data_IF_426956750400
#
_entry.id   IF_426956750400
#
_cell.length_a   1.000
_cell.length_b   1.000
_cell.length_c   1.000
_cell.angle_alpha   90.00
_cell.angle_beta   90.00
_cell.angle_gamma   90.00
#
_symmetry.space_group_name_H-M   'P 1'
#
loop_
_entity.id
_entity.type
_entity.pdbx_description
1 polymer ?
#
# COMPACT_ATOMS: atom_id res chain seq x y z
N UNK A 1 16.53 19.81 -21.46
CA UNK A 1 15.61 19.41 -20.67
C UNK A 1 15.36 17.86 -20.77
N UNK A 2 15.68 16.36 -20.61
CA UNK A 2 15.44 15.28 -20.90
C UNK A 2 14.35 14.57 -20.06
N UNK A 3 12.98 14.05 -20.59
CA UNK A 3 12.39 12.91 -19.84
C UNK A 3 12.30 11.66 -20.32
N UNK A 4 12.08 10.61 -19.58
CA UNK A 4 12.26 9.41 -20.07
C UNK A 4 11.19 8.99 -19.51
N UNK A 5 10.02 8.31 -19.95
CA UNK A 5 9.30 7.40 -19.50
C UNK A 5 8.96 5.80 -19.91
N UNK A 6 8.92 5.32 -18.67
CA UNK A 6 9.40 3.88 -18.91
C UNK A 6 10.50 3.17 -19.89
N UNK A 7 11.73 3.15 -19.30
CA UNK A 7 12.77 3.86 -19.95
C UNK A 7 13.65 2.57 -20.36
N UNK A 8 13.41 1.76 -21.17
CA UNK A 8 14.08 0.16 -21.55
C UNK A 8 15.75 0.31 -21.00
N UNK A 9 16.54 -1.23 -20.98
CA UNK A 9 17.35 -1.30 -20.74
C UNK A 9 18.81 -0.59 -21.23
N UNK A 10 18.12 -0.73 -23.03
CA UNK A 10 18.87 0.52 -23.88
C UNK A 10 18.81 2.01 -23.70
N UNK A 11 17.85 2.32 -23.15
CA UNK A 11 17.71 3.63 -22.90
C UNK A 11 18.36 4.35 -21.88
N UNK A 12 18.18 3.35 -20.52
CA UNK A 12 19.25 3.86 -19.04
C UNK A 12 20.80 3.42 -20.02
N UNK A 13 20.75 3.21 -20.84
CA UNK A 13 22.14 2.63 -21.08
C UNK A 13 22.68 3.91 -21.91
N UNK A 14 22.02 4.34 -22.58
CA UNK A 14 21.96 5.85 -23.85
C UNK A 14 22.12 7.08 -22.60
N UNK A 15 21.26 6.96 -21.79
CA UNK A 15 21.20 8.32 -20.65
C UNK A 15 22.74 8.31 -19.84
N UNK A 16 23.17 7.35 -19.58
CA UNK A 16 24.02 7.15 -18.60
C UNK A 16 25.39 7.82 -19.30
N UNK A 17 25.76 7.20 -20.89
CA UNK A 17 26.78 7.81 -21.68
C UNK A 17 26.58 8.98 -22.25
N UNK A 18 25.21 9.85 -22.30
CA UNK A 18 25.16 11.29 -22.56
C UNK A 18 25.18 11.76 -21.29
N UNK A 19 24.65 11.51 -20.56
CA UNK A 19 24.55 12.63 -19.26
C UNK A 19 25.19 11.91 -18.16
N UNK A 20 26.17 11.19 -18.47
CA UNK A 20 27.33 10.84 -17.47
C UNK A 20 28.47 11.96 -16.84
N UNK A 21 28.53 12.72 -17.54
CA UNK A 21 29.21 13.73 -17.23
C UNK A 21 28.52 14.68 -16.43
N UNK A 22 27.31 15.27 -16.59
CA UNK A 22 26.78 16.32 -15.90
C UNK A 22 26.23 15.43 -14.56
N UNK A 23 25.68 14.24 -14.48
CA UNK A 23 25.64 13.67 -13.15
C UNK A 23 26.11 12.11 -13.05
N UNK A 24 26.13 11.84 -11.49
CA UNK A 24 26.10 10.07 -11.34
C UNK A 24 25.28 9.46 -11.35
N UNK A 25 25.65 8.84 -12.91
CA UNK A 25 24.42 7.87 -13.15
C UNK A 25 24.22 6.98 -12.26
N UNK A 26 25.71 6.01 -11.77
CA UNK A 26 25.50 4.84 -11.20
C UNK A 26 25.01 5.28 -9.55
N UNK A 27 24.89 6.74 -8.87
CA UNK A 27 24.23 6.73 -7.75
C UNK A 27 22.67 7.07 -8.18
N UNK A 28 22.46 8.03 -9.09
CA UNK A 28 20.86 7.97 -9.83
C UNK A 28 20.52 6.59 -9.88
N UNK A 29 20.91 5.82 -10.86
CA UNK A 29 20.14 4.36 -11.02
C UNK A 29 19.83 3.56 -9.77
N UNK A 30 20.87 3.62 -8.74
CA UNK A 30 21.09 2.79 -7.38
C UNK A 30 19.87 3.39 -6.57
N UNK A 31 19.70 4.67 -6.65
CA UNK A 31 18.52 5.29 -6.14
C UNK A 31 17.14 5.01 -6.20
N UNK A 32 16.93 4.88 -7.94
CA UNK A 32 16.01 4.10 -8.46
C UNK A 32 15.60 2.92 -8.30
N UNK A 33 16.65 1.82 -8.43
CA UNK A 33 16.07 0.33 -8.71
C UNK A 33 16.62 -0.27 -7.59
N UNK A 34 17.30 0.35 -6.17
CA UNK A 34 17.74 -0.44 -4.74
C UNK A 34 17.01 0.36 -3.79
N UNK A 35 16.46 -0.55 -2.83
CA UNK A 35 15.80 -0.02 -2.03
C UNK A 35 16.57 0.36 -0.52
N UNK A 36 17.68 -0.19 -1.13
CA UNK A 36 18.69 -0.08 0.17
C UNK A 36 19.25 1.18 0.73
N UNK A 37 19.23 2.02 -0.09
CA UNK A 37 20.08 3.42 0.26
C UNK A 37 18.61 4.10 0.92
N UNK A 38 17.37 4.18 -0.05
CA UNK A 38 16.08 5.32 0.39
C UNK A 38 15.19 4.41 1.58
N UNK A 39 15.32 3.30 1.52
CA UNK A 39 14.40 2.60 2.30
C UNK A 39 13.21 2.34 1.86
N UNK A 40 12.76 2.34 0.05
CA UNK A 40 12.21 2.31 -0.44
C UNK A 40 11.20 3.96 -0.02
N UNK A 41 11.36 4.59 0.30
CA UNK A 41 10.39 5.97 0.59
C UNK A 41 11.27 6.90 -0.23
N UNK A 42 10.15 8.14 -0.61
CA UNK A 42 10.52 9.18 -0.92
C UNK A 42 11.82 9.99 -0.23
N UNK A 43 12.88 10.17 -0.87
CA UNK A 43 13.77 11.07 -0.39
C UNK A 43 14.89 12.10 -1.42
N UNK A 44 15.14 13.29 -0.53
CA UNK A 44 15.59 14.39 -0.75
C UNK A 44 16.94 14.32 -1.07
N UNK A 45 17.52 14.72 -2.48
CA UNK A 45 19.02 14.69 -2.30
C UNK A 45 19.32 16.05 -2.54
N UNK A 46 19.32 17.58 -1.83
CA UNK A 46 19.07 18.83 -2.22
C UNK A 46 20.50 19.21 -0.88
N UNK A 47 20.38 18.69 -0.30
CA UNK A 47 21.04 19.60 0.81
C UNK A 47 22.95 18.99 0.30
N UNK A 48 23.55 19.08 -0.94
CA UNK A 48 24.64 18.41 -1.08
C UNK A 48 25.76 19.24 -1.54
N UNK A 49 25.88 20.63 -0.88
CA UNK A 49 26.79 21.55 -1.20
C UNK A 49 28.35 20.79 -0.35
N UNK A 50 28.50 20.41 0.58
CA UNK A 50 29.46 19.58 1.47
C UNK A 50 29.58 18.10 0.89
N UNK A 51 29.10 17.79 -0.03
CA UNK A 51 29.85 16.87 -0.45
C UNK A 51 30.95 16.43 -0.96
N UNK A 52 31.74 15.36 -1.36
CA UNK A 52 33.27 15.10 -1.02
C UNK A 52 33.75 15.20 -2.67
N UNK A 53 32.59 15.15 -3.85
CA UNK A 53 32.03 14.80 -4.87
C UNK A 53 32.19 16.11 -5.79
N UNK A 54 32.83 16.81 -6.36
CA UNK A 54 32.46 18.34 -7.18
C UNK A 54 31.00 18.10 -7.71
N UNK A 55 30.81 17.07 -8.80
CA UNK A 55 29.58 16.51 -9.77
C UNK A 55 28.45 16.37 -8.57
N UNK A 56 28.62 16.19 -7.28
CA UNK A 56 27.44 15.77 -6.32
C UNK A 56 27.46 16.91 -5.48
N UNK A 57 28.28 18.15 -5.25
CA UNK A 57 28.04 19.52 -5.04
C UNK A 57 26.92 20.32 -5.94
N UNK A 58 27.02 20.06 -7.28
CA UNK A 58 26.60 20.97 -8.28
C UNK A 58 25.20 20.24 -8.67
N UNK A 59 24.86 18.72 -8.30
CA UNK A 59 23.55 18.28 -8.79
C UNK A 59 22.46 17.98 -7.67
N UNK A 60 21.39 18.27 -7.76
CA UNK A 60 20.05 18.24 -7.13
C UNK A 60 19.21 17.28 -7.58
N UNK A 61 19.26 16.06 -6.81
CA UNK A 61 17.78 15.67 -6.90
C UNK A 61 16.52 15.15 -6.30
N UNK A 62 15.56 14.28 -6.55
CA UNK A 62 14.44 14.26 -5.79
C UNK A 62 14.12 12.36 -6.07
N UNK A 63 14.12 11.61 -5.15
CA UNK A 63 13.76 10.43 -5.28
C UNK A 63 12.22 9.91 -5.06
N UNK A 64 11.47 9.64 -5.66
CA UNK A 64 9.68 9.62 -5.70
C UNK A 64 10.08 8.44 -5.69
N UNK A 65 9.21 7.80 -4.47
CA UNK A 65 8.71 6.05 -4.33
C UNK A 65 7.46 6.16 -3.87
N UNK A 66 6.21 5.72 -4.56
CA UNK A 66 4.98 5.78 -4.33
C UNK A 66 4.59 4.13 -4.72
N UNK A 67 3.09 4.12 -4.90
CA UNK A 67 2.31 3.04 -5.82
C UNK A 67 1.34 3.43 -6.88
N UNK A 68 1.28 2.38 -7.60
CA UNK A 68 -0.09 2.86 -8.66
C UNK A 68 -0.48 1.13 -8.60
N UNK A 69 -1.95 1.83 -9.79
CA UNK A 69 -2.74 0.59 -10.12
C UNK A 69 -2.19 0.47 -11.65
N UNK A 70 -1.96 -0.99 -12.01
CA UNK A 70 -1.48 -1.63 -13.27
C UNK A 70 -2.26 -1.60 -14.25
N UNK A 71 -2.26 -0.78 -15.27
CA UNK A 71 -4.05 -0.93 -16.62
C UNK A 71 -3.26 -2.32 -17.27
N UNK A 72 -4.34 -2.26 -17.74
CA UNK A 72 -4.56 -3.40 -18.79
C UNK A 72 -4.00 -3.18 -19.87
N UNK A 73 -3.10 -4.49 -20.39
CA UNK A 73 -1.73 -4.29 -21.79
C UNK A 73 -0.49 -3.90 -21.37
N UNK A 74 -0.20 -2.66 -19.37
CA UNK A 74 1.16 -2.85 -18.87
C UNK A 74 1.86 -3.35 -18.39
N UNK A 75 2.97 -4.12 -18.92
CA UNK A 75 3.81 -4.68 -17.97
C UNK A 75 5.06 -4.37 -16.74
N UNK A 76 5.11 -4.42 -15.71
CA UNK A 76 5.52 -3.26 -14.83
C UNK A 76 6.86 -4.44 -15.43
N UNK A 77 8.04 -3.37 -14.93
CA UNK A 77 9.79 -3.65 -15.67
C UNK A 77 10.02 -4.54 -14.38
N UNK A 78 11.16 -5.52 -14.81
CA UNK A 78 11.60 -6.74 -13.92
C UNK A 78 12.03 -6.14 -12.73
N UNK A 79 12.20 -5.36 -12.29
CA UNK A 79 13.20 -4.73 -11.30
C UNK A 79 12.15 -4.12 -10.56
N UNK A 80 10.96 -4.12 -10.75
CA UNK A 80 9.94 -3.33 -10.23
C UNK A 80 8.96 -4.18 -9.71
N UNK A 81 8.75 -4.07 -8.35
CA UNK A 81 7.47 -4.92 -7.33
C UNK A 81 6.25 -4.47 -8.20
N UNK A 82 6.01 -5.82 -8.43
CA UNK A 82 4.82 -5.40 -8.51
C UNK A 82 3.87 -6.97 -8.12
N UNK A 83 2.84 -6.82 -7.98
CA UNK A 83 1.39 -8.06 -7.50
C UNK A 83 2.07 -9.61 -8.53
N UNK A 84 2.19 -10.19 -7.85
CA UNK A 84 2.47 -11.53 -8.23
C UNK A 84 1.31 -12.67 -8.12
N UNK A 85 0.21 -12.27 -9.52
CA UNK A 85 -0.90 -13.03 -9.46
C UNK A 85 0.03 -14.70 -9.39
N UNK A 86 -0.66 -14.83 -7.96
CA UNK A 86 -0.36 -16.56 -7.82
C UNK A 86 -1.46 -16.82 -7.44
N UNK A 87 -2.77 -17.42 -7.33
CA UNK A 87 -3.49 -18.07 -6.81
C UNK A 87 -4.99 -17.98 -7.05
N UNK A 88 -6.53 -18.15 -7.75
CA UNK A 88 -7.40 -18.26 -7.80
C UNK A 88 -8.48 -17.25 -8.15
N UNK A 89 -8.97 -17.05 -9.03
CA UNK A 89 -9.99 -16.99 -9.23
C UNK A 89 -10.08 -14.49 -9.02
N UNK A 90 -9.23 -14.52 -10.34
CA UNK A 90 -8.66 -12.95 -10.67
C UNK A 90 -10.06 -12.00 -11.18
N UNK A 91 -11.12 -11.88 -10.33
CA UNK A 91 -12.17 -11.21 -11.16
C UNK A 91 -11.75 -9.35 -10.12
N UNK A 92 -11.46 -10.10 -8.70
CA UNK A 92 -11.13 -9.10 -7.81
C UNK A 92 -9.66 -8.65 -7.11
N UNK A 93 -8.69 -9.30 -8.10
CA UNK A 93 -7.13 -8.90 -7.50
C UNK A 93 -6.57 -7.39 -7.94
N UNK A 94 -6.38 -6.25 -7.43
CA UNK A 94 -6.19 -5.24 -7.40
C UNK A 94 -4.26 -5.26 -8.40
N UNK A 95 -4.13 -5.42 -9.45
CA UNK A 95 -2.60 -4.98 -9.43
C UNK A 95 -1.90 -4.30 -9.15
N UNK A 96 -0.96 -4.03 -8.30
CA UNK A 96 -0.56 -3.41 -8.10
C UNK A 96 1.27 -2.83 -8.24
N UNK A 97 1.59 -1.95 -8.42
CA UNK A 97 3.17 -1.84 -8.55
C UNK A 97 3.40 -0.60 -8.31
N UNK A 98 4.90 -0.95 -7.50
CA UNK A 98 6.10 0.28 -7.12
C UNK A 98 6.20 1.26 -8.54
N UNK A 99 6.32 2.56 -8.05
CA UNK A 99 7.01 3.55 -9.00
C UNK A 99 7.79 3.98 -8.16
N UNK A 100 8.55 4.52 -9.26
CA UNK A 100 10.19 4.84 -9.02
C UNK A 100 10.09 5.97 -9.98
N UNK A 101 10.35 7.19 -9.67
CA UNK A 101 10.89 8.54 -10.60
C UNK A 101 11.51 9.21 -9.66
N UNK A 102 12.41 9.76 -10.74
CA UNK A 102 13.52 10.84 -10.51
C UNK A 102 13.36 11.89 -11.08
N UNK A 103 13.74 12.82 -10.46
CA UNK A 103 13.98 14.52 -11.06
C UNK A 103 15.35 14.83 -10.49
N UNK A 104 16.06 15.21 -11.41
CA UNK A 104 17.79 15.78 -11.28
C UNK A 104 17.57 16.93 -11.88
N UNK A 105 18.41 17.77 -11.32
CA UNK A 105 19.02 19.12 -11.70
C UNK A 105 20.43 19.11 -11.81
N UNK A 106 21.35 19.34 -12.95
CA UNK A 106 22.81 19.69 -12.86
C UNK A 106 22.63 21.29 -13.18
N UNK A 107 23.90 22.12 -12.29
CA UNK A 107 24.02 23.42 -12.85
C UNK A 107 25.54 23.22 -12.96
N UNK A 108 25.92 23.90 -14.54
CA UNK A 108 26.90 24.13 -15.72
C UNK A 108 28.00 25.16 -15.23
N UNK A 109 27.79 26.35 -14.00
CA UNK A 109 27.88 27.36 -13.98
C UNK A 109 29.33 27.28 -12.75
N UNK A 110 30.10 28.27 -12.84
CA UNK A 110 31.18 28.24 -11.80
C UNK A 110 30.34 28.30 -10.21
N UNK A 111 31.73 28.10 -9.74
CA UNK A 111 31.55 28.34 -8.22
C UNK A 111 31.19 29.85 -7.92
N UNK A 112 30.31 30.47 -7.15
CA UNK A 112 29.75 31.84 -6.90
C UNK A 112 29.83 31.90 -5.14
N UNK A 113 30.38 30.89 -4.43
CA UNK A 113 30.16 30.96 -3.68
C UNK A 113 30.97 29.64 -2.29
N UNK A 114 31.71 29.84 -1.52
CA UNK A 114 31.92 28.74 -0.57
C UNK A 114 31.46 28.98 1.02
N UNK A 115 30.64 28.42 1.48
CA UNK A 115 29.92 28.05 2.66
C UNK A 115 30.83 27.05 3.19
N UNK A 116 31.06 27.62 4.86
CA UNK A 116 32.21 26.97 5.57
C UNK A 116 30.91 26.38 6.60
N UNK A 117 31.43 24.75 6.98
CA UNK A 117 30.32 24.29 8.20
C UNK A 117 31.38 23.72 8.92
N UNK A 118 31.80 23.93 10.34
CA UNK A 118 32.34 22.67 11.42
C UNK A 118 31.48 21.82 11.64
N UNK A 119 32.45 20.94 11.41
CA UNK A 119 31.78 18.94 11.49
C UNK A 119 32.00 19.29 13.28
N UNK A 120 30.25 18.63 13.15
CA UNK A 120 30.22 18.47 15.04
C UNK A 120 31.35 17.47 15.33
N UNK A 121 31.55 17.00 14.95
CA UNK A 121 32.29 15.29 15.74
C UNK A 121 33.61 15.04 15.28
N UNK A 122 34.52 16.42 14.65
CA UNK A 122 35.50 16.54 14.29
C UNK A 122 35.87 18.30 14.05
N UNK A 123 37.19 18.46 14.65
CA UNK A 123 37.66 19.88 14.81
C UNK A 123 38.00 20.58 13.22
N UNK A 124 37.53 19.87 12.10
CA UNK A 124 37.55 20.14 10.77
C UNK A 124 36.46 21.06 10.49
N UNK A 125 36.70 21.79 9.54
CA UNK A 125 35.56 22.89 8.89
C UNK A 125 35.70 22.23 7.61
N UNK A 126 34.32 21.65 6.95
CA UNK A 126 33.97 21.37 5.98
C UNK A 126 33.77 22.67 4.90
N UNK A 127 34.98 22.53 3.70
CA UNK A 127 33.86 23.67 2.88
C UNK A 127 32.84 22.72 1.94
N UNK A 128 32.16 23.65 1.17
CA UNK A 128 31.03 23.48 0.65
C UNK A 128 31.28 24.53 -0.38
N UNK A 129 30.65 24.24 -2.01
CA UNK A 129 31.00 25.28 -3.10
C UNK A 129 28.96 25.32 -2.97
N UNK A 130 29.19 26.81 -3.81
CA UNK A 130 27.65 27.00 -4.75
C UNK A 130 27.81 27.00 -5.63
N UNK A 131 27.38 26.57 -6.77
CA UNK A 131 27.45 27.17 -8.15
C UNK A 131 26.18 28.03 -8.36
N UNK A 132 26.60 28.66 -9.54
CA UNK A 132 25.59 29.71 -9.98
C UNK A 132 23.97 29.04 -10.20
N UNK A 133 23.24 29.98 -9.75
CA UNK A 133 21.72 29.70 -9.94
C UNK A 133 21.23 29.74 -11.19
N UNK A 134 21.84 30.50 -12.12
CA UNK A 134 21.01 31.27 -13.40
C UNK A 134 22.27 30.69 -14.59
N UNK A 135 23.31 29.80 -14.32
CA UNK A 135 24.03 29.36 -15.11
C UNK A 135 22.98 28.13 -16.09
N UNK A 136 23.67 27.91 -17.24
CA UNK A 136 23.56 26.59 -18.05
C UNK A 136 23.23 25.62 -17.28
N UNK A 137 21.96 24.74 -17.50
CA UNK A 137 21.76 24.05 -16.31
C UNK A 137 21.27 22.30 -17.49
N UNK A 138 21.33 21.45 -16.57
CA UNK A 138 20.42 19.71 -17.54
C UNK A 138 19.34 19.44 -16.56
N UNK A 139 18.07 19.09 -17.24
CA UNK A 139 17.32 18.26 -15.91
C UNK A 139 16.99 16.94 -16.60
N UNK A 140 16.48 16.16 -15.64
CA UNK A 140 16.71 14.65 -15.94
C UNK A 140 15.57 14.20 -15.33
N UNK A 141 14.49 13.87 -16.33
CA UNK A 141 13.69 13.43 -14.95
C UNK A 141 13.23 11.90 -15.70
N UNK A 142 13.29 11.11 -14.96
CA UNK A 142 13.38 9.84 -15.23
C UNK A 142 11.71 9.15 -14.87
N UNK A 143 10.48 8.69 -15.04
CA UNK A 143 9.42 7.84 -15.24
C UNK A 143 9.17 6.58 -14.87
N UNK A 144 9.32 5.78 -14.45
CA UNK A 144 8.77 4.75 -14.40
C UNK A 144 7.12 4.48 -14.30
N UNK A 145 6.48 4.63 -14.48
CA UNK A 145 5.46 4.11 -14.11
C UNK A 145 4.38 3.04 -14.91
N UNK A 146 4.01 2.02 -14.30
CA UNK A 146 3.48 1.20 -15.06
C UNK A 146 1.92 1.27 -15.72
N UNK A 147 1.83 2.48 -16.14
CA UNK A 147 0.21 2.55 -15.97
C UNK A 147 -0.10 3.67 -17.17
N UNK A 148 -1.59 3.54 -18.07
CA UNK A 148 -1.40 4.27 -18.62
C UNK A 148 -2.09 6.17 -18.96
N UNK A 149 -1.52 6.44 -17.44
CA UNK A 149 -1.57 7.63 -17.14
C UNK A 149 -0.40 8.69 -17.99
N UNK A 150 -0.61 9.36 -18.61
CA UNK A 150 -0.18 10.29 -19.50
C UNK A 150 0.74 11.17 -18.60
N UNK A 151 1.83 11.61 -18.17
CA UNK A 151 2.52 12.35 -17.34
C UNK A 151 2.53 13.50 -18.32
N UNK A 152 1.97 14.59 -17.97
CA UNK A 152 1.55 15.85 -18.61
C UNK A 152 2.76 16.47 -19.05
N UNK A 153 3.11 16.55 -20.10
CA UNK A 153 4.68 17.01 -20.98
C UNK A 153 4.75 18.56 -21.10
N UNK A 154 3.85 19.60 -20.28
CA UNK A 154 3.95 21.10 -20.02
C UNK A 154 5.20 21.63 -20.41
N UNK A 155 6.29 21.04 -19.70
CA UNK A 155 7.60 21.53 -19.83
C UNK A 155 7.75 21.90 -21.11
N UNK A 156 7.58 21.66 -22.07
CA UNK A 156 8.06 21.99 -23.44
C UNK A 156 7.54 23.19 -24.01
N UNK A 157 6.76 23.92 -23.37
CA UNK A 157 5.98 24.98 -23.87
C UNK A 157 5.97 26.54 -23.43
N UNK A 158 7.09 25.72 -21.74
CA UNK A 158 7.23 27.14 -20.67
C UNK A 158 8.50 28.25 -20.89
N UNK A 159 8.74 29.30 -20.45
CA UNK A 159 9.83 29.89 -21.17
C UNK A 159 10.62 29.71 -19.55
N UNK A 160 11.38 28.84 -19.61
CA UNK A 160 12.31 28.25 -18.57
C UNK A 160 13.53 29.46 -18.01
N UNK A 161 13.81 30.09 -17.46
CA UNK A 161 14.80 31.11 -16.48
C UNK A 161 15.98 30.82 -16.16
N UNK A 162 15.73 29.71 -15.14
CA UNK A 162 16.67 28.93 -14.42
C UNK A 162 16.59 27.67 -13.95
N UNK A 163 17.96 27.17 -13.80
CA UNK A 163 17.46 25.56 -13.91
C UNK A 163 16.86 25.86 -12.18
N UNK A 164 17.24 26.12 -11.29
CA UNK A 164 15.83 25.56 -9.67
C UNK A 164 14.47 25.92 -10.57
N UNK A 165 13.91 26.64 -11.15
CA UNK A 165 12.59 27.60 -11.58
C UNK A 165 12.25 25.78 -11.60
N UNK A 166 13.13 25.39 -13.34
CA UNK A 166 12.98 23.88 -13.98
C UNK A 166 12.41 23.22 -13.24
N UNK A 167 13.70 23.00 -12.16
CA UNK A 167 13.35 21.87 -11.58
C UNK A 167 12.29 21.58 -10.10
N UNK A 168 12.15 23.17 -9.65
CA UNK A 168 10.75 22.85 -9.18
C UNK A 168 9.50 22.55 -10.11
N UNK A 169 9.25 23.33 -11.43
CA UNK A 169 8.14 23.07 -12.21
C UNK A 169 8.15 21.62 -12.48
N UNK A 170 9.67 20.64 -12.58
CA UNK A 170 9.37 19.51 -12.70
C UNK A 170 8.67 18.47 -11.65
N UNK A 171 9.36 19.11 -10.27
CA UNK A 171 8.94 18.40 -9.09
C UNK A 171 7.09 18.35 -8.65
N UNK A 172 7.07 19.75 -9.00
CA UNK A 172 5.15 20.12 -9.01
C UNK A 172 4.41 19.25 -10.05
N UNK A 173 4.85 18.83 -11.07
CA UNK A 173 4.50 18.09 -11.65
C UNK A 173 4.26 16.57 -11.06
N UNK A 174 5.36 16.02 -10.86
CA UNK A 174 5.32 14.71 -10.16
C UNK A 174 4.79 14.46 -8.72
N UNK A 175 4.22 15.67 -8.33
CA UNK A 175 3.60 15.69 -7.07
C UNK A 175 2.34 15.92 -7.74
N UNK A 176 1.68 16.35 -8.20
CA UNK A 176 0.51 16.49 -8.75
C UNK A 176 0.19 15.12 -9.66
N UNK A 177 1.04 14.65 -10.37
CA UNK A 177 1.24 13.08 -11.11
C UNK A 177 1.15 12.10 -10.31
N UNK A 178 1.83 12.24 -8.90
CA UNK A 178 1.53 11.46 -7.75
C UNK A 178 0.11 11.11 -7.08
N UNK A 179 -0.17 12.23 -6.83
CA UNK A 179 -1.48 12.11 -6.08
C UNK A 179 -2.64 11.92 -7.07
N UNK A 180 -2.55 12.09 -8.65
CA UNK A 180 -3.39 11.42 -9.51
C UNK A 180 -3.67 10.29 -9.17
N UNK A 181 -2.61 9.30 -9.26
CA UNK A 181 -2.21 7.70 -9.23
C UNK A 181 -2.74 7.03 -8.03
N UNK A 182 -2.41 8.25 -6.66
CA UNK A 182 -2.59 7.41 -5.51
C UNK A 182 -3.90 7.71 -5.07
N UNK A 183 -4.48 8.94 -5.61
CA UNK A 183 -6.39 8.72 -5.70
C UNK A 183 -6.96 7.26 -6.51
N UNK A 184 -6.73 7.28 -7.57
CA UNK A 184 -7.14 5.74 -8.48
C UNK A 184 -6.53 4.40 -7.69
N UNK A 185 -5.93 4.43 -7.09
CA UNK A 185 -4.96 3.33 -6.33
C UNK A 185 -5.96 3.38 -5.05
N UNK A 186 -6.17 4.74 -3.92
CA UNK A 186 -7.26 4.07 -2.73
C UNK A 186 -8.99 4.63 -3.64
N UNK A 187 -9.46 5.21 -4.58
CA UNK A 187 -10.59 4.44 -4.89
C UNK A 187 -10.89 2.88 -5.71
N UNK A 188 -9.92 2.18 -6.56
CA UNK A 188 -9.62 0.79 -6.35
C UNK A 188 -9.84 -0.35 -5.34
N UNK A 189 -8.85 0.36 -4.30
CA UNK A 189 -9.17 -0.67 -3.25
C UNK A 189 -10.63 -0.34 -2.07
N UNK A 190 -10.75 0.77 -2.56
CA UNK A 190 -12.21 1.12 -1.85
C UNK A 190 -13.17 0.08 -2.26
N UNK A 191 -13.24 0.52 -3.93
CA UNK A 191 -14.10 -0.47 -4.51
C UNK A 191 -14.17 -1.71 -4.27
N UNK A 192 -13.35 -2.39 -3.64
CA UNK A 192 -12.88 -4.16 -2.90
C UNK A 192 -14.01 -4.22 -1.88
N UNK A 193 -13.47 -3.30 -1.19
CA UNK A 193 -14.01 -3.24 0.22
C UNK A 193 -15.57 -2.73 0.68
N UNK A 194 -16.31 -1.82 -0.10
CA UNK A 194 -17.33 -1.02 -0.04
C UNK A 194 -18.35 -1.89 -0.41
N UNK A 195 -19.47 -2.31 -0.56
CA UNK A 195 -20.41 -3.41 -1.35
C UNK A 195 -20.90 -2.20 -2.13
N UNK A 196 -21.02 -2.50 -3.49
CA UNK A 196 -21.53 -1.90 -4.38
C UNK A 196 -23.32 -1.51 -3.66
N UNK A 197 -23.82 -0.39 -4.57
CA UNK A 197 -25.55 0.46 -3.95
C UNK A 197 -26.46 -0.86 -4.20
N UNK A 198 -26.10 -1.39 -5.23
CA UNK A 198 -27.01 -2.97 -5.69
C UNK A 198 -26.56 -4.01 -3.94
N UNK A 199 -26.25 -3.69 -3.56
CA UNK A 199 -26.00 -4.04 -1.62
C UNK A 199 -27.96 -4.27 -1.05
N UNK A 200 -28.27 -2.75 -1.17
CA UNK A 200 -29.21 -2.38 -0.53
C UNK A 200 -30.57 -3.23 -1.21
N UNK A 201 -30.65 -3.53 -2.22
CA UNK A 201 -31.90 -4.26 -3.18
C UNK A 201 -31.92 -5.90 -3.41
N UNK A 202 -30.26 -6.47 -3.11
CA UNK A 202 -30.10 -7.80 -3.36
C UNK A 202 -30.04 -8.52 -1.82
N UNK A 203 -31.24 -9.45 -1.90
CA UNK A 203 -30.90 -10.34 -0.39
C UNK A 203 -30.49 -11.04 -0.20
N UNK A 204 -29.29 -12.11 -1.46
CA UNK A 204 -28.15 -13.18 -1.74
C UNK A 204 -27.53 -12.22 -1.62
N UNK A 205 -26.40 -10.98 -2.14
CA UNK A 205 -25.34 -10.21 -1.67
C UNK A 205 -25.74 -10.10 -0.21
N UNK A 206 -26.17 -9.70 0.73
CA UNK A 206 -26.95 -9.33 1.91
C UNK A 206 -26.09 -10.27 2.64
N UNK A 207 -27.08 -11.91 2.12
CA UNK A 207 -26.83 -12.89 3.19
C UNK A 207 -25.50 -13.32 2.91
N UNK A 208 -24.80 -13.06 1.45
CA UNK A 208 -23.13 -13.70 1.42
C UNK A 208 -22.17 -12.79 2.08
N UNK A 209 -22.29 -11.37 2.39
CA UNK A 209 -21.76 -10.64 3.41
C UNK A 209 -21.77 -10.58 4.48
N UNK A 210 -23.10 -11.35 5.28
CA UNK A 210 -22.79 -11.43 6.64
C UNK A 210 -21.87 -12.20 7.11
N UNK A 211 -21.63 -13.13 6.40
CA UNK A 211 -21.13 -14.42 6.65
C UNK A 211 -19.65 -14.95 6.10
N UNK A 212 -18.37 -15.23 6.69
CA UNK A 212 -17.14 -15.87 5.70
C UNK A 212 -17.74 -16.88 5.07
N UNK A 213 -17.41 -17.23 3.85
CA UNK A 213 -17.29 -18.05 2.98
C UNK A 213 -15.99 -19.18 3.31
N UNK A 214 -15.92 -20.21 2.37
CA UNK A 214 -15.09 -21.13 2.90
C UNK A 214 -12.93 -21.09 2.77
N UNK A 215 -13.56 -19.92 1.92
CA UNK A 215 -12.01 -19.24 0.90
C UNK A 215 -11.61 -18.27 2.00
N UNK A 216 -12.35 -17.97 3.18
CA UNK A 216 -12.09 -16.77 3.84
C UNK A 216 -11.58 -15.28 2.91
N UNK A 217 -12.92 -15.41 1.74
CA UNK A 217 -12.62 -14.08 1.11
C UNK A 217 -12.37 -12.57 1.61
N UNK A 218 -13.41 -12.34 2.38
CA UNK A 218 -13.93 -11.25 2.83
C UNK A 218 -12.80 -10.97 3.39
N UNK A 219 -12.11 -12.11 5.17
CA UNK A 219 -10.84 -11.69 5.80
C UNK A 219 -10.15 -11.37 5.10
N UNK A 220 -9.25 -12.25 3.77
CA UNK A 220 -8.33 -11.86 3.08
C UNK A 220 -8.28 -10.48 2.39
N UNK A 221 -9.50 -9.91 1.65
CA UNK A 221 -9.62 -8.99 1.55
C UNK A 221 -9.59 -7.38 2.46
N UNK A 222 -10.60 -7.85 3.37
CA UNK A 222 -9.81 -6.38 4.62
C UNK A 222 -9.08 -6.82 5.37
N UNK A 223 -8.00 -7.84 5.52
CA UNK A 223 -6.62 -7.85 6.01
C UNK A 223 -5.66 -6.98 4.25
N UNK A 224 -5.77 -7.49 3.75
CA UNK A 224 -5.09 -7.19 2.20
C UNK A 224 -5.15 -5.21 2.27
N UNK A 225 -6.37 -4.66 2.23
CA UNK A 225 -7.06 -3.29 2.04
C UNK A 225 -6.41 -2.48 3.43
N UNK A 226 -6.56 -3.01 4.66
CA UNK A 226 -5.88 -2.26 5.63
C UNK A 226 -4.86 -2.36 5.71
N UNK A 227 -3.89 -2.96 5.49
CA UNK A 227 -2.38 -2.60 5.61
C UNK A 227 -1.92 -2.36 4.36
N UNK A 228 -2.65 -2.29 3.13
CA UNK A 228 -2.08 -1.82 1.96
C UNK A 228 -1.87 -0.03 2.23
N UNK A 229 -3.53 0.18 2.46
CA UNK A 229 -3.54 1.97 2.71
C UNK A 229 -3.05 2.08 4.31
N UNK A 230 -2.12 1.35 5.27
CA UNK A 230 -1.27 1.52 6.40
C UNK A 230 -0.22 1.83 4.94
N UNK A 231 0.73 1.07 4.39
CA UNK A 231 1.90 1.33 3.41
C UNK A 231 1.45 2.47 3.00
N UNK A 232 0.86 2.89 2.17
CA UNK A 232 0.20 4.17 1.00
C UNK A 232 0.57 5.53 1.65
N UNK A 233 -0.55 5.43 3.20
CA UNK A 233 -0.17 6.57 4.32
C UNK A 233 1.62 6.66 4.39
N UNK A 234 2.01 5.38 5.10
CA UNK A 234 3.57 5.71 5.22
C UNK A 234 4.14 6.25 3.91
N UNK A 235 4.25 5.78 2.86
CA UNK A 235 4.60 6.57 1.65
C UNK A 235 4.28 8.09 1.53
N UNK A 236 3.30 8.26 1.61
CA UNK A 236 2.58 9.70 1.69
C UNK A 236 3.11 10.56 2.31
N UNK A 237 3.00 10.38 3.89
CA UNK A 237 4.12 11.00 4.77
C UNK A 237 5.43 10.80 4.44
N UNK A 238 6.10 9.96 3.82
CA UNK A 238 7.40 10.34 3.45
C UNK A 238 7.69 10.93 2.09
N UNK A 239 6.68 11.77 1.60
CA UNK A 239 6.67 12.61 0.31
C UNK A 239 6.36 13.97 1.06
N UNK A 240 5.75 14.61 2.19
CA UNK A 240 5.76 15.06 2.94
C UNK A 240 6.44 15.50 3.64
N UNK A 241 7.08 14.64 4.28
CA UNK A 241 8.66 15.24 5.13
C UNK A 241 9.24 15.23 4.08
N UNK A 242 9.55 14.68 3.05
CA UNK A 242 10.45 15.09 2.15
C UNK A 242 10.87 16.76 1.47
N UNK A 243 9.24 16.92 1.52
CA UNK A 243 8.95 18.49 0.78
C UNK A 243 9.37 19.72 2.18
N UNK A 244 8.75 18.70 3.45
CA UNK A 244 8.58 20.24 4.46
C UNK A 244 10.23 19.92 4.61
N UNK A 245 10.97 19.38 5.37
CA UNK A 245 12.14 18.87 5.50
C UNK A 245 13.41 19.99 4.66
N UNK A 246 13.21 19.65 3.02
CA UNK A 246 13.86 19.90 2.10
C UNK A 246 13.56 22.10 1.81
N UNK A 247 12.31 22.06 1.65
CA UNK A 247 11.87 23.10 1.27
C UNK A 247 11.12 24.80 2.27
N UNK A 248 12.22 24.91 3.19
CA UNK A 248 11.92 25.39 4.53
C UNK A 248 11.26 26.96 4.48
N UNK A 249 10.45 27.37 5.07
CA UNK A 249 10.19 29.16 4.57
C UNK A 249 11.36 29.82 4.69
N UNK A 250 12.99 29.52 4.82
CA UNK A 250 13.61 30.57 4.85
C UNK A 250 14.30 30.32 3.38
N UNK A 251 13.88 29.10 2.58
CA UNK A 251 14.16 28.18 1.08
C UNK A 251 13.31 29.78 0.43
N UNK A 252 11.78 29.69 0.83
CA UNK A 252 11.13 30.33 -0.15
C UNK A 252 11.08 31.68 0.07
N UNK A 253 11.55 32.58 1.42
CA UNK A 253 12.15 33.76 1.25
C UNK A 253 13.50 33.87 0.89
N UNK A 254 14.07 33.50 -0.37
CA UNK A 254 15.33 33.66 -0.79
C UNK A 254 16.71 33.74 0.59
N UNK A 255 16.44 33.33 1.17
CA UNK A 255 17.19 33.49 2.94
C UNK A 255 18.01 32.22 2.99
N UNK A 256 18.04 31.56 2.14
CA UNK A 256 19.15 29.87 2.39
C UNK A 256 20.38 30.06 1.71
N UNK A 257 21.34 29.68 2.84
CA UNK A 257 22.09 30.25 2.19
C UNK A 257 23.27 29.41 1.37
N UNK A 258 22.49 27.89 1.09
CA UNK A 258 23.49 26.80 -0.12
C UNK A 258 22.11 26.63 -1.29
N UNK A 259 20.87 26.95 -1.19
CA UNK A 259 19.82 26.50 -1.94
C UNK A 259 19.46 27.61 -2.78
N UNK A 260 20.09 27.51 -3.34
CA UNK A 260 19.95 28.25 -5.09
C UNK A 260 19.18 29.98 -4.61
N UNK A 261 20.00 30.63 -3.72
CA UNK A 261 20.03 31.95 -4.01
C UNK A 261 20.24 32.66 -4.87
N UNK A 262 19.38 34.06 -5.29
CA UNK A 262 19.79 34.58 -6.09
C UNK A 262 21.20 35.43 -5.62
N UNK A 263 21.77 36.05 -6.75
CA UNK A 263 22.76 36.96 -6.22
C UNK A 263 23.06 38.28 -5.71
N UNK A 264 21.79 38.58 -5.98
CA UNK A 264 21.71 40.25 -5.69
C UNK A 264 19.56 40.30 -5.20
N UNK A 265 19.28 39.48 -4.17
CA UNK A 265 17.98 39.86 -4.04
C UNK A 265 17.58 40.55 -3.45
N UNK A 266 17.82 41.97 -4.18
CA UNK A 266 16.51 43.20 -3.99
C UNK A 266 16.73 43.91 -5.44
N UNK A 267 17.09 43.42 -6.11
CA UNK A 267 17.22 43.90 -7.58
C UNK A 267 15.69 43.30 -8.11
N UNK A 268 15.25 44.25 -8.78
CA UNK A 268 14.41 43.81 -9.73
C UNK A 268 14.24 42.52 -10.20
N UNK A 269 15.26 41.80 -10.72
CA UNK A 269 15.30 40.76 -11.64
C UNK A 269 15.04 39.30 -10.09
N UNK A 270 15.71 39.77 -8.63
CA UNK A 270 15.65 38.92 -7.83
C UNK A 270 14.35 38.52 -7.28
N UNK A 271 13.97 40.14 -7.28
CA UNK A 271 11.92 40.38 -6.69
C UNK A 271 11.16 39.55 -7.73
N UNK A 272 11.35 39.14 -9.34
CA UNK A 272 10.52 38.70 -10.42
C UNK A 272 10.90 37.22 -9.88
N UNK A 273 12.29 36.67 -9.58
CA UNK A 273 12.12 35.14 -9.35
C UNK A 273 11.82 34.71 -7.76
N UNK A 274 11.78 35.07 -6.91
CA UNK A 274 11.01 34.77 -6.13
C UNK A 274 9.32 35.14 -6.41
N UNK A 275 8.79 35.85 -6.82
CA UNK A 275 7.52 35.85 -7.28
C UNK A 275 7.23 34.35 -7.87
N UNK A 276 7.88 34.39 -9.03
CA UNK A 276 7.77 32.75 -9.82
C UNK A 276 7.69 31.50 -8.79
N UNK A 277 8.88 31.71 -7.69
CA UNK A 277 8.59 30.38 -7.16
C UNK A 277 7.40 30.55 -6.23
N UNK A 278 7.15 31.66 -5.85
CA UNK A 278 5.98 31.88 -4.75
C UNK A 278 4.82 31.31 -5.65
N UNK A 279 4.59 31.26 -7.03
CA UNK A 279 3.21 30.47 -7.84
C UNK A 279 3.76 29.10 -7.36
N UNK A 280 5.18 28.58 -7.79
CA UNK A 280 5.37 26.86 -8.08
C UNK A 280 5.04 26.84 -6.03
N UNK A 281 5.42 27.43 -5.61
CA UNK A 281 4.89 27.13 -3.74
C UNK A 281 3.83 27.04 -3.48
N UNK A 282 2.94 27.55 -4.43
CA UNK A 282 1.84 27.74 -4.26
C UNK A 282 1.31 26.17 -4.69
N UNK A 283 1.90 26.12 -5.87
CA UNK A 283 0.92 24.72 -7.21
C UNK A 283 1.29 23.61 -6.16
N UNK A 284 2.80 23.45 -5.30
CA UNK A 284 3.31 22.49 -4.85
C UNK A 284 2.28 22.34 -3.43
N UNK A 285 1.98 23.22 -2.69
CA UNK A 285 1.52 23.40 -1.58
C UNK A 285 0.04 22.92 -1.51
N UNK A 286 -0.33 22.71 -2.57
CA UNK A 286 -1.92 22.36 -3.49
C UNK A 286 -1.88 20.92 -3.72
N UNK A 287 -0.74 20.63 -4.18
CA UNK A 287 -0.79 18.91 -4.18
C UNK A 287 -0.78 18.23 -3.04
N UNK A 288 0.41 18.95 -1.97
CA UNK A 288 0.57 18.46 -0.62
C UNK A 288 -0.48 18.31 0.06
N UNK A 289 -1.89 19.68 0.25
CA UNK A 289 -2.96 19.33 0.35
C UNK A 289 -3.92 18.14 0.25
N UNK A 290 -3.66 17.97 -1.00
CA UNK A 290 -4.72 16.82 -1.57
C UNK A 290 -3.68 15.77 -1.05
N UNK A 291 -2.52 15.40 -0.86
CA UNK A 291 -1.99 14.30 -0.36
C UNK A 291 -2.40 13.92 1.18
N UNK A 292 -2.31 15.62 2.25
CA UNK A 292 -3.20 15.11 3.16
C UNK A 292 -4.63 14.89 3.10
N UNK A 293 -5.16 15.01 2.24
CA UNK A 293 -6.77 14.40 2.15
C UNK A 293 -6.86 13.53 2.11
N UNK A 294 -5.88 12.56 1.40
CA UNK A 294 -5.75 11.30 0.67
C UNK A 294 -5.60 10.85 2.12
N UNK A 295 -4.58 11.51 2.86
CA UNK A 295 -4.00 10.28 4.20
C UNK A 295 -5.51 10.06 5.16
N UNK A 296 -6.05 11.25 5.38
CA UNK A 296 -7.37 11.26 6.00
C UNK A 296 -8.58 10.51 5.69
N UNK A 297 -8.36 10.20 4.34
CA UNK A 297 -9.87 9.36 3.31
C UNK A 297 -8.99 8.09 3.69
N UNK A 298 -8.16 7.50 3.63
CA UNK A 298 -7.33 6.36 4.08
C UNK A 298 -7.79 5.76 5.45
N UNK A 299 -7.38 6.87 6.34
CA UNK A 299 -7.57 6.30 7.48
C UNK A 299 -8.87 6.52 8.33
N UNK A 300 -9.80 7.13 7.45
CA UNK A 300 -11.49 6.64 7.73
C UNK A 300 -11.87 5.57 6.85
N UNK A 301 -11.36 5.17 6.00
CA UNK A 301 -11.30 3.85 5.14
C UNK A 301 -10.99 2.58 5.92
N UNK A 302 -9.61 2.72 6.34
CA UNK A 302 -9.15 1.81 7.64
C UNK A 302 -10.20 1.50 8.92
N UNK A 303 -10.76 2.55 9.45
CA UNK A 303 -11.63 2.43 10.48
C UNK A 303 -13.06 1.74 10.24
N UNK A 304 -13.41 2.34 8.79
CA UNK A 304 -14.68 0.87 8.09
C UNK A 304 -14.30 0.10 8.12
N UNK A 305 -13.14 -0.77 7.02
CA UNK A 305 -12.61 -1.88 7.48
C UNK A 305 -12.26 -2.46 8.19
N UNK A 306 -12.04 -2.11 9.70
CA UNK A 306 -11.73 -2.87 10.82
C UNK A 306 -13.48 -2.90 11.84
N UNK A 307 -14.28 -1.96 11.43
CA UNK A 307 -15.57 -2.17 11.90
C UNK A 307 -16.14 -3.37 10.89
N UNK A 308 -15.98 -3.71 9.79
CA UNK A 308 -16.29 -4.41 8.61
C UNK A 308 -16.11 -5.51 9.39
N UNK A 309 -14.96 -5.69 9.22
CA UNK A 309 -13.79 -7.16 9.61
C UNK A 309 -14.84 -7.76 10.99
N UNK A 310 -14.61 -7.09 12.06
CA UNK A 310 -15.85 -7.41 13.47
C UNK A 310 -16.84 -7.94 13.10
N UNK A 311 -17.65 -7.18 12.68
CA UNK A 311 -19.18 -7.29 11.97
C UNK A 311 -18.87 -8.48 11.76
N UNK A 312 -18.50 -9.31 10.74
CA UNK A 312 -17.63 -10.02 10.35
C UNK A 312 -17.91 -11.46 10.33
N UNK A 313 -16.48 -11.18 11.75
CA UNK A 313 -16.01 -12.47 13.10
C UNK A 313 -17.52 -12.49 13.83
N UNK A 314 -18.29 -11.16 14.33
CA UNK A 314 -19.56 -11.55 15.06
C UNK A 314 -20.55 -12.53 14.94
N UNK A 315 -20.66 -11.89 13.22
CA UNK A 315 -21.43 -12.71 12.09
C UNK A 315 -21.32 -14.01 11.78
N UNK A 316 -19.97 -14.49 11.48
CA UNK A 316 -19.64 -15.97 11.24
C UNK A 316 -19.47 -16.59 12.76
N UNK A 317 -19.39 -16.17 13.96
CA UNK A 317 -19.58 -17.13 15.13
C UNK A 317 -21.13 -17.43 15.58
N UNK A 318 -21.33 -16.80 15.09
CA UNK A 318 -23.01 -16.79 15.57
C UNK A 318 -23.66 -17.73 14.38
N UNK A 319 -23.09 -18.19 13.54
CA UNK A 319 -23.76 -19.20 12.63
C UNK A 319 -22.74 -20.12 12.75
N UNK A 320 -21.09 -20.33 13.22
CA UNK A 320 -20.68 -21.63 13.38
C UNK A 320 -21.45 -22.26 15.11
N UNK A 321 -21.98 -21.46 16.02
CA UNK A 321 -22.16 -21.44 17.03
C UNK A 321 -23.71 -22.12 16.67
N UNK A 322 -24.34 -21.66 16.04
CA UNK A 322 -26.17 -22.36 15.87
C UNK A 322 -25.47 -23.61 14.77
N UNK A 323 -24.46 -23.68 13.69
CA UNK A 323 -24.13 -25.40 13.30
C UNK A 323 -24.05 -26.12 14.41
N UNK A 324 -23.28 -25.44 15.47
CA UNK A 324 -22.84 -26.44 16.10
C UNK A 324 -23.31 -26.65 17.44
N UNK A 325 -24.56 -26.17 17.87
CA UNK A 325 -25.81 -26.62 18.63
C UNK A 325 -26.78 -27.75 17.69
N UNK A 326 -27.18 -27.52 16.28
CA UNK A 326 -28.04 -28.19 15.34
C UNK A 326 -27.00 -29.60 15.45
N UNK A 327 -25.96 -29.61 15.04
CA UNK A 327 -24.83 -30.58 15.30
C UNK A 327 -25.34 -31.78 16.98
N UNK A 328 -25.17 -30.75 17.70
CA UNK A 328 -25.45 -31.25 19.57
C UNK A 328 -26.67 -31.47 19.59
N UNK A 329 -27.62 -31.18 18.58
CA UNK A 329 -29.03 -32.04 18.91
C UNK A 329 -28.84 -33.52 18.22
N UNK A 330 -28.22 -33.15 17.00
CA UNK A 330 -28.34 -34.26 16.06
C UNK A 330 -27.39 -35.54 16.87
N UNK A 331 -26.38 -35.42 18.07
CA UNK A 331 -25.75 -36.47 18.41
C UNK A 331 -26.78 -36.85 19.56
N UNK A 332 -27.35 -35.78 20.45
CA UNK A 332 -28.47 -35.88 21.74
C UNK A 332 -29.20 -36.96 20.99
N UNK A 333 -30.26 -36.53 19.87
CA UNK A 333 -31.12 -37.65 19.53
C UNK A 333 -30.42 -39.37 19.10
N UNK A 334 -29.16 -39.60 18.04
CA UNK A 334 -28.60 -40.66 18.19
C UNK A 334 -27.84 -40.85 19.42
N UNK A 335 -27.69 -40.64 19.82
CA UNK A 335 -27.35 -41.18 21.60
C UNK A 335 -28.35 -41.59 22.32
N UNK A 336 -29.64 -41.05 22.14
CA UNK A 336 -31.24 -41.40 22.98
C UNK A 336 -31.58 -42.48 22.22
N UNK A 337 -31.62 -42.76 20.92
CA UNK A 337 -31.53 -43.73 20.33
C UNK A 337 -30.97 -45.10 20.14
N UNK A 338 -29.62 -44.62 20.30
CA UNK A 338 -28.86 -45.50 21.10
C UNK A 338 -28.95 -46.54 22.34
N UNK A 339 -29.11 -45.38 23.51
CA UNK A 339 -29.58 -46.11 24.81
C UNK A 339 -30.99 -46.88 24.73
N UNK A 340 -31.92 -46.27 24.02
CA UNK A 340 -32.99 -47.32 23.99
C UNK A 340 -32.95 -48.73 23.28
N UNK A 341 -31.91 -48.99 22.24
CA UNK A 341 -31.73 -50.23 21.41
C UNK A 341 -31.11 -51.07 23.03
N UNK A 342 -29.99 -50.63 23.03
CA UNK A 342 -29.01 -51.40 24.36
C UNK A 342 -29.57 -52.44 24.60
N UNK A 343 -30.48 -52.04 25.68
CA UNK A 343 -31.21 -53.12 26.75
C UNK A 343 -32.24 -54.19 25.31
N UNK A 344 -32.76 -53.47 24.69
CA UNK A 344 -33.37 -54.24 23.38
C UNK A 344 -32.83 -55.49 23.09
N UNK A 345 -31.46 -55.00 22.41
CA UNK A 345 -30.48 -55.62 21.73
C UNK A 345 -29.79 -56.92 22.65
N UNK A 346 -29.83 -56.06 24.02
CA UNK A 346 -29.44 -57.09 25.12
C UNK A 346 -30.04 -58.34 25.35
N UNK A 347 -31.58 -58.30 25.26
CA UNK A 347 -32.59 -59.36 25.19
C UNK A 347 -32.63 -60.00 24.31
N UNK A 348 -32.77 -59.74 23.29
CA UNK A 348 -32.90 -60.57 21.61
C UNK A 348 -31.50 -61.38 21.61
N UNK A 349 -30.42 -60.85 22.18
CA UNK A 349 -29.42 -61.37 22.12
C UNK A 349 -29.54 -62.87 23.13
N UNK A 350 -29.58 -62.72 24.29
CA UNK A 350 -30.36 -63.94 25.18
C UNK A 350 -31.05 -65.01 24.27
N UNK A 351 -31.88 -64.27 23.72
CA UNK A 351 -32.82 -65.63 23.46
C UNK A 351 -32.41 -65.73 22.47
N UNK A 352 -31.18 -65.36 21.39
CA UNK A 352 -30.80 -65.86 19.86
C UNK A 352 -29.53 -67.12 20.64
N UNK A 353 -29.30 -66.67 21.33
CA UNK A 353 -28.46 -68.21 22.18
C UNK A 353 -29.29 -69.69 21.72
N UNK A 354 -28.24 -69.82 21.14
CA UNK A 354 -29.26 -71.48 20.50
C UNK A 354 -28.94 -72.59 21.62
N UNK A 355 -28.68 -72.02 22.50
CA UNK A 355 -28.24 -72.85 24.24
C UNK A 355 -29.46 -72.85 24.61
N UNK A 356 -30.22 -72.51 24.16
CA UNK A 356 -31.62 -72.36 24.80
C UNK A 356 -33.07 -72.58 24.26
N UNK A 357 -33.36 -73.88 23.91
CA UNK A 357 -34.40 -74.47 23.05
C UNK A 357 -36.06 -73.94 23.68
N UNK A 358 -35.65 -72.86 23.33
CA UNK A 358 -37.05 -71.76 23.87
C UNK A 358 -38.35 -72.15 22.67
N UNK A 359 -39.51 -71.98 23.42
CA UNK A 359 -40.53 -72.11 22.13
C UNK A 359 -41.00 -71.03 22.04
N UNK A 360 -41.51 -70.62 20.25
CA UNK A 360 -41.78 -69.31 20.46
C UNK A 360 -43.38 -68.64 20.96
N UNK A 361 -43.99 -69.02 22.18
CA UNK A 361 -44.63 -68.88 22.59
C UNK A 361 -44.33 -68.70 24.46
N UNK A 362 -43.42 -68.36 24.47
CA UNK A 362 -42.91 -68.44 26.13
C UNK A 362 -43.17 -67.32 26.78
N UNK A 363 -43.56 -67.30 27.28
CA UNK A 363 -44.06 -66.15 28.74
C UNK A 363 -42.99 -65.48 29.48
N UNK A 364 -41.73 -66.48 29.44
CA UNK A 364 -40.49 -66.02 29.83
C UNK A 364 -39.91 -64.67 29.10
N UNK A 365 -39.92 -64.57 27.87
CA UNK A 365 -39.40 -63.93 26.90
C UNK A 365 -40.12 -62.72 27.49
N UNK A 366 -41.57 -62.21 27.59
CA UNK A 366 -42.43 -60.63 27.85
C UNK A 366 -41.85 -60.42 29.49
N UNK A 367 -41.42 -61.68 30.12
CA UNK A 367 -41.09 -61.26 31.43
C UNK A 367 -39.74 -60.52 31.34
N UNK A 368 -38.93 -61.24 30.71
CA UNK A 368 -37.64 -60.79 30.68
C UNK A 368 -37.11 -59.22 30.02
N UNK A 369 -38.24 -58.83 29.09
CA UNK A 369 -38.18 -58.03 28.13
C UNK A 369 -38.58 -56.82 29.08
N UNK A 370 -39.71 -57.09 29.58
CA UNK A 370 -40.31 -56.02 31.23
C UNK A 370 -39.23 -55.64 32.12
N UNK A 371 -38.74 -56.72 32.52
CA UNK A 371 -37.83 -56.48 33.92
C UNK A 371 -36.58 -55.93 33.71
N UNK A 372 -36.09 -56.05 32.03
CA UNK A 372 -34.73 -55.34 31.77
C UNK A 372 -35.32 -53.90 31.05
N UNK A 373 -35.78 -54.19 29.97
CA UNK A 373 -36.27 -52.07 29.53
C UNK A 373 -36.65 -51.68 30.42
N UNK A 374 -37.83 -51.68 30.96
CA UNK A 374 -38.71 -50.83 31.59
C UNK A 374 -37.71 -50.17 32.94
N UNK A 375 -36.80 -50.80 33.80
CA UNK A 375 -36.06 -50.06 35.01
C UNK A 375 -35.03 -49.59 34.43
N UNK A 376 -34.36 -49.63 33.05
CA UNK A 376 -33.37 -49.14 32.00
C UNK A 376 -33.71 -47.80 31.44
N UNK A 377 -35.12 -47.95 31.31
CA UNK A 377 -35.63 -46.51 30.56
C UNK A 377 -36.26 -45.80 31.46
N UNK A 378 -36.47 -46.17 31.99
CA UNK A 378 -36.59 -45.27 33.66
C UNK A 378 -35.53 -44.35 34.34
N UNK A 379 -33.74 -45.05 34.30
CA UNK A 379 -32.96 -44.91 34.56
C UNK A 379 -32.38 -44.55 33.33
N UNK A 380 -32.53 -44.08 32.53
CA UNK A 380 -32.29 -43.33 31.31
C UNK A 380 -32.92 -41.77 30.90
N UNK A 381 -34.09 -42.53 31.30
CA UNK A 381 -35.36 -41.06 31.27
C UNK A 381 -34.79 -40.12 32.93
N UNK A 382 -34.71 -40.50 33.81
CA UNK A 382 -34.04 -40.02 35.25
C UNK A 382 -33.11 -39.06 34.99
N UNK A 383 -31.35 -39.93 34.06
CA UNK A 383 -30.89 -39.42 33.77
C UNK A 383 -30.29 -38.09 32.13
N UNK A 384 -31.32 -38.19 31.78
CA UNK A 384 -31.84 -36.98 30.94
C UNK A 384 -32.36 -36.26 30.73
N UNK A 385 -33.77 -35.91 31.80
CA UNK A 385 -34.08 -34.93 32.84
C UNK A 385 -33.10 -34.33 33.83
#
# INVERSE_FOLDING_TARGET
ISILQQPSATSFAGVHLTLGCHFDMDEIFSHLISKKLNKGKTTPYVMRAFEPKAIHQRTFFFVFKYYTVVDDGFTPSAWQRHGSVQTASDEDAINISECSSIVALSLEGDVVDQVSRRASKSNRVKMGSVFETFAPFHILSIQCFPDGIASDRVLAETTLHSGPQAFLECLAMEYRTAVQRLWKLNERIASLVIPPDEFMFDLKLRDQLLFEDADFTFSRRYFWAYNSLAMVNDNIGSMLDAYADTFTSSFWLGQHPTLWPHPDPDSLEGVNYLARLATLRHDLEASLRELRALIKSNEQLRREIDNLREQLYSGSSVKENRTTIEQGENIKILTGVSMLFMPLTFVTSVFSMQAFHIPPTDWRFVVMMISICVPFFVLVFILQT
#
